data_IF_036048913000
#
_entry.id   IF_036048913000
#
_cell.length_a   1.000
_cell.length_b   1.000
_cell.length_c   1.000
_cell.angle_alpha   90.00
_cell.angle_beta   90.00
_cell.angle_gamma   90.00
#
_symmetry.space_group_name_H-M   'P 1'
#
loop_
_entity.id
_entity.type
_entity.pdbx_description
1 polymer ?
#
# COMPACT_ATOMS: atom_id res chain seq x y z
N UNK A 1 -38.75 -31.30 15.20
CA UNK A 1 -38.52 -29.74 15.31
C UNK A 1 -38.30 -29.25 16.34
N UNK A 2 -37.26 -28.87 16.76
CA UNK A 2 -36.81 -28.13 18.03
C UNK A 2 -38.29 -26.98 18.47
N UNK A 3 -37.93 -26.23 19.75
CA UNK A 3 -38.95 -25.70 20.59
C UNK A 3 -38.73 -23.93 19.70
N UNK A 4 -37.01 -24.19 19.37
CA UNK A 4 -36.55 -23.00 18.75
C UNK A 4 -37.08 -22.74 17.02
N UNK A 5 -37.18 -23.86 16.61
CA UNK A 5 -37.70 -23.95 14.81
C UNK A 5 -39.28 -23.39 14.85
N UNK A 6 -39.88 -24.09 15.98
CA UNK A 6 -41.68 -23.64 16.12
C UNK A 6 -41.82 -22.44 16.54
N UNK A 7 -41.23 -21.48 17.95
CA UNK A 7 -41.71 -20.71 18.46
C UNK A 7 -40.93 -19.16 17.59
N UNK A 8 -39.68 -19.79 17.09
CA UNK A 8 -38.38 -18.49 16.35
C UNK A 8 -38.33 -19.13 15.18
N UNK A 9 -39.06 -19.35 13.91
CA UNK A 9 -38.27 -20.24 12.48
C UNK A 9 -37.57 -18.61 11.84
N UNK A 10 -37.43 -17.52 12.36
CA UNK A 10 -36.96 -16.43 11.45
C UNK A 10 -35.35 -16.64 12.28
N UNK A 11 -34.61 -17.54 13.15
CA UNK A 11 -33.71 -17.83 13.53
C UNK A 11 -32.92 -18.61 12.99
N UNK A 12 -33.57 -19.43 11.94
CA UNK A 12 -32.74 -20.30 10.98
C UNK A 12 -31.51 -19.34 10.29
N UNK A 13 -32.69 -18.57 9.50
CA UNK A 13 -31.93 -17.31 8.74
C UNK A 13 -30.60 -17.25 9.29
N UNK A 14 -30.79 -16.25 10.65
CA UNK A 14 -29.71 -15.69 11.80
C UNK A 14 -28.85 -16.67 11.42
N UNK A 15 -29.12 -17.62 12.38
CA UNK A 15 -27.40 -18.74 12.24
C UNK A 15 -27.13 -18.92 11.03
N UNK A 16 -27.99 -19.29 10.12
CA UNK A 16 -27.66 -18.89 8.64
C UNK A 16 -26.51 -18.28 8.17
N UNK A 17 -26.93 -16.90 8.43
CA UNK A 17 -25.80 -15.79 7.93
C UNK A 17 -25.49 -14.87 8.82
N UNK A 18 -25.97 -14.55 9.88
CA UNK A 18 -25.77 -13.34 10.75
C UNK A 18 -25.08 -13.99 12.36
N UNK A 19 -24.82 -15.63 12.28
CA UNK A 19 -23.90 -16.01 13.62
C UNK A 19 -22.27 -16.08 12.81
N UNK A 20 -21.68 -16.40 13.83
CA UNK A 20 -19.82 -16.70 13.71
C UNK A 20 -20.33 -17.91 13.13
N UNK A 21 -20.92 -19.32 12.87
CA UNK A 21 -21.41 -20.21 12.62
C UNK A 21 -21.41 -20.43 11.08
N UNK A 22 -22.49 -18.70 10.60
CA UNK A 22 -22.75 -18.45 9.51
C UNK A 22 -22.16 -18.03 8.53
N UNK A 23 -22.79 -17.84 7.49
CA UNK A 23 -22.31 -17.02 6.18
C UNK A 23 -21.79 -16.04 6.20
N UNK A 24 -20.74 -14.95 7.22
CA UNK A 24 -20.49 -13.95 7.88
C UNK A 24 -19.43 -13.84 6.43
N UNK A 25 -19.22 -12.19 6.08
CA UNK A 25 -18.33 -11.60 5.56
C UNK A 25 -17.47 -11.09 6.29
N UNK A 26 -16.07 -11.49 6.22
CA UNK A 26 -15.14 -10.74 6.88
C UNK A 26 -14.54 -9.72 6.41
N UNK A 27 -14.21 -9.15 6.97
CA UNK A 27 -14.07 -7.67 6.71
C UNK A 27 -12.71 -6.93 7.51
N UNK A 28 -11.63 -7.46 7.15
CA UNK A 28 -9.97 -6.93 7.33
C UNK A 28 -10.13 -5.97 7.47
N UNK A 29 -9.45 -4.92 8.42
CA UNK A 29 -9.25 -3.63 8.11
C UNK A 29 -7.57 -3.25 7.61
N UNK A 30 -6.65 -3.22 9.30
CA UNK A 30 -5.56 -3.36 8.54
C UNK A 30 -4.93 -4.60 8.68
N UNK A 31 -5.28 -5.96 9.10
CA UNK A 31 -4.45 -7.37 8.81
C UNK A 31 -3.06 -7.39 10.03
N UNK A 32 -2.47 -6.53 9.58
CA UNK A 32 -0.78 -7.13 9.96
C UNK A 32 -0.36 -5.24 10.06
N UNK A 33 0.45 -5.40 10.99
CA UNK A 33 1.25 -3.89 11.36
C UNK A 33 2.65 -4.51 11.58
N UNK A 34 3.79 -3.95 11.69
CA UNK A 34 5.46 -4.09 11.99
C UNK A 34 5.63 -4.48 13.11
N UNK A 35 6.61 -5.01 13.76
CA UNK A 35 6.52 -5.16 14.73
C UNK A 35 7.10 -3.63 15.97
N UNK A 36 6.45 -3.82 17.15
CA UNK A 36 7.12 -2.93 18.40
C UNK A 36 8.43 -2.87 18.88
N UNK A 37 8.58 -1.51 18.72
CA UNK A 37 10.02 -1.57 19.72
C UNK A 37 11.14 -2.38 19.12
N UNK A 38 11.25 -2.49 17.83
CA UNK A 38 12.38 -3.31 16.82
C UNK A 38 13.43 -2.20 16.75
N UNK A 39 15.02 -3.10 17.51
CA UNK A 39 16.08 -2.26 17.34
C UNK A 39 16.95 -3.11 16.13
N UNK A 40 17.41 -2.61 14.94
CA UNK A 40 19.07 -2.87 14.88
C UNK A 40 19.42 -1.60 13.68
N UNK A 41 20.76 -1.94 13.02
CA UNK A 41 21.48 -0.81 12.42
C UNK A 41 20.54 -0.44 11.44
N UNK A 42 19.73 -1.01 10.57
CA UNK A 42 19.22 -0.90 9.57
C UNK A 42 17.23 -0.41 9.55
N UNK A 43 16.63 -0.39 10.33
CA UNK A 43 15.16 -0.33 10.25
C UNK A 43 14.97 -0.40 12.17
N UNK A 44 14.42 0.52 12.74
CA UNK A 44 14.10 0.85 13.91
C UNK A 44 12.75 0.89 13.82
N UNK A 45 11.82 0.66 14.82
CA UNK A 45 10.07 0.77 15.56
C UNK A 45 10.00 1.43 16.59
N UNK A 46 9.04 2.32 16.59
CA UNK A 46 8.81 2.77 17.75
C UNK A 46 7.67 1.87 18.68
N UNK A 47 7.41 2.29 20.04
CA UNK A 47 6.21 1.71 20.55
C UNK A 47 4.49 1.28 19.66
N UNK A 48 5.08 1.37 18.32
CA UNK A 48 3.30 1.06 17.87
C UNK A 48 3.53 1.07 16.27
N UNK A 49 5.13 0.27 15.83
CA UNK A 49 5.54 -0.44 15.07
C UNK A 49 5.66 0.81 13.73
N UNK A 50 5.99 2.15 14.35
CA UNK A 50 5.98 3.39 13.22
C UNK A 50 7.41 3.52 12.95
N UNK A 51 8.50 3.10 11.81
CA UNK A 51 9.63 3.45 11.54
C UNK A 51 10.07 4.91 11.75
N UNK A 52 11.26 4.78 12.63
CA UNK A 52 11.60 6.54 12.72
C UNK A 52 12.42 7.30 11.80
N UNK A 53 12.21 8.06 11.32
CA UNK A 53 13.11 9.46 10.35
C UNK A 53 13.59 10.24 11.33
N UNK A 54 14.70 10.61 10.77
CA UNK A 54 15.71 11.46 11.00
C UNK A 54 15.90 12.76 10.98
N UNK A 55 16.07 14.14 11.85
CA UNK A 55 16.83 15.41 11.01
C UNK A 55 17.45 15.81 12.14
N UNK A 56 18.79 16.32 11.95
CA UNK A 56 19.97 16.40 12.57
C UNK A 56 19.67 15.51 13.99
N UNK A 57 20.16 13.75 13.84
CA UNK A 57 20.03 13.23 14.62
C UNK A 57 19.00 12.96 15.41
N UNK A 58 17.76 13.82 15.64
CA UNK A 58 16.84 13.48 16.18
C UNK A 58 15.67 12.99 15.50
N UNK A 59 15.33 11.71 16.39
CA UNK A 59 14.16 10.17 15.66
C UNK A 59 12.99 11.20 16.02
N UNK A 60 12.16 10.91 15.32
CA UNK A 60 10.73 11.16 15.06
C UNK A 60 9.94 10.20 14.40
N UNK A 61 9.16 9.81 15.33
CA UNK A 61 8.16 8.49 14.58
C UNK A 61 6.62 8.94 15.34
N UNK A 62 5.30 8.23 14.97
CA UNK A 62 4.27 8.86 15.11
C UNK A 62 4.04 8.85 16.66
N UNK A 63 4.38 7.63 17.47
CA UNK A 63 4.43 7.49 18.81
C UNK A 63 6.03 8.57 19.49
N UNK A 64 6.52 9.01 18.47
CA UNK A 64 7.87 10.03 19.10
C UNK A 64 8.14 11.26 18.60
N UNK A 65 7.22 12.12 18.36
CA UNK A 65 6.90 13.21 17.49
C UNK A 65 6.30 14.39 18.50
N UNK A 66 5.89 14.11 19.47
CA UNK A 66 5.37 14.88 20.63
C UNK A 66 5.93 16.03 21.09
N UNK A 67 7.00 16.54 20.89
CA UNK A 67 8.36 17.34 21.01
C UNK A 67 8.78 18.06 20.38
N UNK A 68 7.85 17.60 19.02
CA UNK A 68 8.18 18.85 17.91
C UNK A 68 6.57 19.66 18.19
N UNK A 69 6.97 20.84 17.49
CA UNK A 69 5.60 22.17 17.35
C UNK A 69 4.93 21.33 16.21
N UNK A 70 5.41 21.14 15.55
CA UNK A 70 4.77 21.20 14.53
C UNK A 70 4.90 19.75 13.49
N UNK A 71 4.86 19.12 12.37
CA UNK A 71 5.83 17.92 11.53
C UNK A 71 5.16 18.27 10.59
N UNK A 72 5.22 17.83 8.85
CA UNK A 72 5.02 17.36 7.77
C UNK A 72 4.92 15.47 7.68
N UNK A 73 3.84 15.07 6.91
CA UNK A 73 3.91 13.60 6.92
C UNK A 73 4.08 12.88 5.70
N UNK A 74 4.65 12.02 5.83
CA UNK A 74 4.58 11.21 4.08
C UNK A 74 4.02 9.70 4.48
N UNK A 75 2.79 9.72 4.08
CA UNK A 75 2.07 8.45 3.88
C UNK A 75 1.78 8.02 2.93
N UNK A 76 2.36 6.01 3.10
CA UNK A 76 1.89 5.44 1.84
C UNK A 76 1.96 3.61 2.56
N UNK A 77 2.96 3.21 0.89
CA UNK A 77 2.88 2.12 1.32
C UNK A 77 4.76 1.70 1.89
N UNK A 78 5.19 0.34 1.42
CA UNK A 78 6.51 -0.06 1.41
C UNK A 78 7.82 0.84 1.40
N UNK A 79 7.08 1.58 0.23
CA UNK A 79 8.36 3.09 -0.62
C UNK A 79 8.58 3.67 0.55
N UNK A 80 7.60 4.25 1.32
CA UNK A 80 7.25 5.08 2.43
C UNK A 80 8.05 4.76 3.65
N UNK A 81 7.78 3.39 3.93
CA UNK A 81 8.11 2.37 5.08
C UNK A 81 9.68 2.37 4.92
N UNK A 82 10.22 2.57 3.64
CA UNK A 82 11.87 2.63 3.45
C UNK A 82 12.33 1.36 3.33
N UNK A 83 11.69 -0.27 2.38
CA UNK A 83 12.22 -1.20 2.64
C UNK A 83 13.27 -0.16 0.74
N UNK A 84 14.23 -1.05 1.27
CA UNK A 84 15.90 -0.71 0.40
C UNK A 84 16.65 0.45 1.06
N UNK A 85 16.19 1.09 2.08
CA UNK A 85 17.15 2.27 2.81
C UNK A 85 18.27 1.36 4.09
N UNK A 86 19.09 1.36 3.82
CA UNK A 86 20.18 1.16 4.49
C UNK A 86 20.13 1.19 6.58
N UNK A 87 19.69 2.23 6.56
CA UNK A 87 19.15 2.87 7.87
C UNK A 87 17.71 3.68 8.01
N UNK A 88 17.68 4.49 9.17
CA UNK A 88 15.96 5.15 9.42
C UNK A 88 17.00 6.04 8.83
N UNK A 89 17.86 6.98 8.73
CA UNK A 89 18.26 7.95 8.32
C UNK A 89 18.22 8.08 6.86
N UNK A 90 18.64 7.01 6.45
CA UNK A 90 18.07 7.59 4.54
C UNK A 90 16.59 6.64 4.00
N UNK A 91 15.75 6.41 4.86
CA UNK A 91 14.48 6.13 4.40
C UNK A 91 14.14 7.56 3.67
N UNK A 92 13.05 7.70 2.62
CA UNK A 92 12.48 8.71 2.47
C UNK A 92 12.15 10.03 2.90
N UNK A 93 11.55 9.61 3.84
CA UNK A 93 11.27 10.54 5.27
C UNK A 93 12.25 11.49 5.64
N UNK A 94 13.21 10.43 6.19
CA UNK A 94 14.53 11.17 6.83
C UNK A 94 15.04 12.39 5.61
N UNK A 95 15.22 11.77 4.45
CA UNK A 95 16.00 12.30 3.29
C UNK A 95 15.00 13.47 3.01
N UNK A 96 13.82 13.57 3.17
CA UNK A 96 12.97 14.77 2.81
C UNK A 96 13.11 16.39 4.04
N UNK A 97 13.50 15.32 5.43
CA UNK A 97 13.84 16.05 6.62
C UNK A 97 14.91 16.71 6.27
N UNK A 98 16.00 16.75 5.66
CA UNK A 98 17.29 16.56 6.07
C UNK A 98 17.35 17.41 4.53
N UNK A 99 16.64 17.75 3.46
CA UNK A 99 16.63 18.28 2.30
C UNK A 99 15.71 19.20 2.36
N UNK A 100 14.76 19.49 3.65
CA UNK A 100 13.73 20.58 3.47
C UNK A 100 14.37 21.24 3.86
N UNK A 101 14.10 22.89 2.92
CA UNK A 101 14.96 24.50 3.35
C UNK A 101 13.92 24.74 4.71
N UNK A 102 13.09 24.05 5.30
CA UNK A 102 12.49 25.02 6.40
C UNK A 102 12.68 23.93 7.68
N UNK A 103 13.37 23.04 7.61
CA UNK A 103 14.52 22.37 8.29
C UNK A 103 12.89 21.58 9.05
N UNK A 104 11.64 20.93 8.54
CA UNK A 104 10.77 20.11 9.11
C UNK A 104 11.12 19.24 9.65
N UNK A 105 10.40 18.30 10.85
CA UNK A 105 10.09 17.00 11.28
C UNK A 105 9.31 16.52 9.83
N UNK A 106 9.48 15.20 9.09
CA UNK A 106 9.15 14.04 8.63
C UNK A 106 8.55 12.89 9.58
N UNK A 107 7.37 12.97 9.34
CA UNK A 107 7.11 11.87 9.84
C UNK A 107 6.88 10.48 9.18
N UNK A 108 7.21 9.27 9.26
CA UNK A 108 7.42 8.08 8.70
C UNK A 108 5.56 7.73 8.56
N UNK A 109 4.61 7.64 7.60
CA UNK A 109 3.55 7.30 8.10
C UNK A 109 3.62 5.61 6.94
N UNK A 110 4.42 5.18 6.86
CA UNK A 110 3.92 4.20 5.87
C UNK A 110 4.22 2.45 6.41
N UNK A 111 2.95 1.76 6.07
CA UNK A 111 2.67 0.55 6.26
C UNK A 111 3.12 -0.06 4.87
N UNK A 112 4.07 -1.51 5.38
CA UNK A 112 4.18 -2.14 4.06
C UNK A 112 3.27 -2.90 3.61
N UNK A 113 3.23 -3.12 2.23
CA UNK A 113 2.26 -3.79 1.31
C UNK A 113 0.59 -3.29 1.29
N UNK A 114 0.51 -2.24 2.29
CA UNK A 114 -0.71 -1.21 2.14
C UNK A 114 -1.43 -1.07 0.95
N UNK A 115 -2.69 -1.39 0.94
CA UNK A 115 -3.65 -0.56 -0.17
C UNK A 115 -4.17 0.83 0.24
N UNK A 116 -4.24 1.55 -0.16
CA UNK A 116 -5.21 2.71 0.19
C UNK A 116 -6.26 3.18 0.84
N UNK A 117 -6.73 1.68 1.39
CA UNK A 117 -7.86 1.45 2.51
C UNK A 117 -7.14 1.45 3.71
N UNK A 118 -5.88 0.57 3.46
CA UNK A 118 -5.14 0.42 5.00
C UNK A 118 -4.14 1.54 5.30
N UNK A 119 -3.74 2.16 4.34
CA UNK A 119 -3.38 3.81 4.50
C UNK A 119 -3.75 4.31 5.17
N UNK A 120 -5.40 4.93 4.85
CA UNK A 120 -6.62 5.44 5.31
C UNK A 120 -6.64 5.30 6.81
N UNK A 121 -7.02 4.16 6.92
CA UNK A 121 -7.38 3.24 8.43
C UNK A 121 -6.54 3.54 8.78
N UNK A 122 -5.18 3.22 9.19
CA UNK A 122 -3.78 3.30 9.90
C UNK A 122 -3.42 5.13 10.22
N UNK A 123 -4.35 5.85 9.31
CA UNK A 123 -3.87 6.85 9.96
C UNK A 123 -5.05 7.46 10.94
N UNK A 124 -6.11 7.19 10.44
CA UNK A 124 -7.29 7.76 11.34
C UNK A 124 -7.01 7.30 12.69
N UNK A 125 -6.28 5.45 12.93
CA UNK A 125 -6.49 5.00 14.14
C UNK A 125 -5.08 5.89 14.98
N UNK A 126 -4.02 6.36 14.45
CA UNK A 126 -2.71 6.75 14.80
C UNK A 126 -2.79 8.55 14.91
N UNK A 127 -3.45 8.89 14.03
CA UNK A 127 -3.41 10.67 13.80
C UNK A 127 -3.28 11.17 15.27
N UNK A 128 -4.02 11.09 16.33
CA UNK A 128 -4.37 11.36 17.42
C UNK A 128 -3.01 11.44 18.22
N UNK A 129 -2.07 10.84 17.75
CA UNK A 129 -0.46 10.72 18.45
C UNK A 129 0.19 11.88 17.90
N UNK A 130 -0.25 12.39 16.63
CA UNK A 130 0.73 13.01 16.33
C UNK A 130 0.34 14.66 16.78
N UNK A 131 1.72 15.67 16.70
CA UNK A 131 1.78 17.03 16.45
C UNK A 131 0.52 17.73 15.84
N UNK A 132 0.82 18.97 15.99
CA UNK A 132 -0.05 20.13 14.45
C UNK A 132 0.85 19.07 13.35
N UNK A 133 -0.26 19.36 12.25
CA UNK A 133 0.65 18.45 11.16
C UNK A 133 0.27 19.83 9.96
N UNK A 134 1.52 20.42 9.43
CA UNK A 134 1.70 21.14 8.56
C UNK A 134 0.90 20.37 6.98
N UNK A 135 1.44 19.56 6.56
CA UNK A 135 1.18 18.97 5.27
C UNK A 135 1.49 17.28 5.80
N UNK A 136 0.66 16.98 4.51
CA UNK A 136 0.40 15.21 4.10
C UNK A 136 0.84 15.41 2.78
N UNK A 137 1.57 14.47 2.32
CA UNK A 137 2.02 13.77 0.87
C UNK A 137 1.51 12.36 1.08
N UNK A 138 0.93 12.08 0.15
CA UNK A 138 0.49 10.68 -0.15
C UNK A 138 1.40 10.41 -1.13
N UNK A 139 2.11 9.30 -0.60
CA UNK A 139 3.27 8.32 -1.79
C UNK A 139 2.34 7.32 -2.07
N UNK A 140 1.73 6.87 -2.89
CA UNK A 140 0.80 5.49 -3.32
C UNK A 140 0.55 5.34 -4.49
N UNK A 141 -0.36 4.46 -4.70
CA UNK A 141 -0.81 4.40 -5.87
C UNK A 141 -0.96 2.70 -6.44
N UNK A 142 0.82 2.40 -6.04
CA UNK A 142 1.16 0.91 -6.47
C UNK A 142 0.26 -0.04 -6.14
N UNK A 143 0.19 -0.48 -5.02
CA UNK A 143 -0.68 -1.88 -4.21
C UNK A 143 -2.05 -1.49 -4.69
N UNK A 144 -2.81 -0.96 -4.71
CA UNK A 144 -4.07 -0.68 -5.60
C UNK A 144 -4.09 -1.05 -6.96
N UNK A 145 -3.32 -0.91 -7.64
CA UNK A 145 -3.06 -1.20 -9.22
C UNK A 145 -2.37 -2.74 -9.47
N UNK A 146 -1.56 -3.04 -8.24
CA UNK A 146 -0.96 -4.26 -8.42
C UNK A 146 -2.16 -5.34 -8.07
N UNK A 147 -2.93 -4.96 -7.09
CA UNK A 147 -4.06 -5.62 -6.52
C UNK A 147 -5.48 -5.35 -7.04
N UNK A 148 -5.53 -4.95 -8.19
CA UNK A 148 -6.57 -4.66 -9.27
C UNK A 148 -6.90 -5.99 -9.35
N UNK A 149 -6.01 -6.80 -10.12
CA UNK A 149 -6.11 -7.91 -10.94
C UNK A 149 -6.54 -8.72 -9.99
N UNK A 150 -6.55 -9.50 -8.39
CA UNK A 150 -7.46 -10.18 -8.04
C UNK A 150 -8.97 -10.08 -8.45
N UNK A 151 -9.89 -11.56 -8.85
CA UNK A 151 -10.87 -11.52 -8.63
C UNK A 151 -11.77 -10.37 -7.69
N UNK A 152 -12.95 -10.26 -8.21
CA UNK A 152 -14.33 -9.36 -7.64
C UNK A 152 -14.06 -10.25 -6.35
N UNK A 153 -14.83 -11.55 -5.67
CA UNK A 153 -14.90 -11.65 -4.50
C UNK A 153 -13.59 -11.69 -3.47
N UNK A 154 -12.14 -11.43 -4.51
CA UNK A 154 -10.98 -11.25 -3.28
C UNK A 154 -10.80 -9.81 -2.89
N UNK A 155 -11.31 -8.93 -4.03
CA UNK A 155 -11.39 -7.38 -4.16
C UNK A 155 -11.77 -6.89 -3.30
N UNK A 156 -13.56 -7.60 -2.75
CA UNK A 156 -14.22 -6.88 -1.70
C UNK A 156 -15.05 -5.22 -1.86
N UNK A 157 -15.26 -5.10 -1.30
CA UNK A 157 -15.78 -3.17 -1.35
C UNK A 157 -14.35 -1.91 -1.41
N UNK A 158 -13.45 -2.46 -0.27
CA UNK A 158 -12.48 -1.93 0.04
C UNK A 158 -11.16 -2.01 -0.33
N UNK A 159 -10.91 -3.23 -1.49
CA UNK A 159 -9.54 -3.74 -1.92
C UNK A 159 -9.07 -4.73 -1.67
N UNK A 160 -8.62 -5.82 -1.98
CA UNK A 160 -8.12 -7.01 -1.89
C UNK A 160 -6.49 -6.20 -0.85
N UNK A 161 -5.70 -7.26 -0.37
CA UNK A 161 -4.47 -7.16 0.04
C UNK A 161 -3.89 -8.09 0.13
N UNK A 162 -2.36 -7.82 0.60
CA UNK A 162 -1.60 -9.22 0.61
C UNK A 162 -1.70 -10.27 0.84
N UNK A 163 -2.00 -11.73 0.29
CA UNK A 163 -2.11 -12.86 1.69
C UNK A 163 -3.71 -12.64 2.14
N UNK A 164 -4.24 -12.09 1.20
CA UNK A 164 -5.48 -11.94 1.51
C UNK A 164 -6.68 -13.64 1.10
N UNK A 165 -5.67 -14.25 0.67
CA UNK A 165 -6.66 -15.69 0.37
C UNK A 165 -6.19 -16.19 1.33
N UNK A 166 -4.83 -16.37 1.78
CA UNK A 166 -4.91 -17.41 2.91
C UNK A 166 -5.30 -16.92 4.20
N UNK A 167 -5.76 -15.87 4.43
CA UNK A 167 -6.72 -14.86 5.61
C UNK A 167 -7.55 -15.83 5.72
N UNK A 168 -8.63 -15.40 4.00
CA UNK A 168 -10.05 -15.99 4.00
C UNK A 168 -9.95 -17.49 3.79
N UNK A 169 -9.07 -18.26 3.17
CA UNK A 169 -9.07 -19.82 3.69
C UNK A 169 -9.02 -20.42 4.98
N UNK A 170 -8.25 -19.62 5.82
CA UNK A 170 -7.94 -19.83 7.28
C UNK A 170 -9.51 -19.67 7.94
N UNK A 171 -9.54 -18.93 7.68
CA UNK A 171 -11.24 -18.33 8.30
C UNK A 171 -12.69 -18.92 7.43
N UNK A 172 -12.38 -19.84 6.90
CA UNK A 172 -13.49 -20.43 6.37
C UNK A 172 -14.01 -21.13 6.87
N UNK A 173 -15.57 -21.75 7.59
CA UNK A 173 -16.04 -22.31 8.46
C UNK A 173 -15.75 -23.95 8.12
N UNK A 174 -15.50 -24.77 8.70
CA UNK A 174 -15.60 -26.14 8.85
C UNK A 174 -15.92 -27.13 8.01
N UNK A 175 -17.41 -26.56 8.00
CA UNK A 175 -18.64 -26.90 7.41
C UNK A 175 -18.68 -26.57 5.63
N UNK A 176 -17.53 -25.70 5.51
CA UNK A 176 -17.46 -25.43 3.47
C UNK A 176 -15.97 -25.93 3.53
N UNK A 177 -15.03 -25.90 4.42
CA UNK A 177 -13.90 -26.78 4.41
C UNK A 177 -14.23 -28.08 3.63
N UNK A 178 -12.86 -27.99 2.20
CA UNK A 178 -12.74 -29.44 1.53
C UNK A 178 -12.79 -30.37 2.45
N UNK A 179 -13.59 -30.92 2.80
CA UNK A 179 -13.58 -32.48 3.45
C UNK A 179 -12.41 -33.21 3.27
N UNK A 180 -11.23 -32.92 3.61
CA UNK A 180 -9.58 -34.07 3.59
C UNK A 180 -9.97 -36.03 3.69
N UNK A 181 -11.13 -36.16 3.15
CA UNK A 181 -11.75 -37.66 3.43
C UNK A 181 -10.88 -38.37 2.68
N UNK A 182 -10.57 -39.15 2.98
CA UNK A 182 -9.33 -40.50 2.18
C UNK A 182 -10.67 -41.13 1.55
N UNK A 183 -11.76 -41.20 0.95
CA UNK A 183 -12.59 -41.16 0.41
C UNK A 183 -13.04 -40.71 -0.82
N UNK A 184 -12.57 -39.64 -1.57
CA UNK A 184 -12.72 -38.69 -2.62
C UNK A 184 -11.82 -39.89 -3.90
N UNK A 185 -11.02 -40.81 -2.80
CA UNK A 185 -10.78 -41.58 -4.13
C UNK A 185 -11.77 -43.13 -4.61
N UNK A 186 -12.98 -42.93 -4.42
CA UNK A 186 -13.79 -44.46 -4.48
C UNK A 186 -15.03 -43.58 -5.29
N UNK A 187 -15.90 -42.65 -5.37
CA UNK A 187 -16.81 -41.89 -5.68
C UNK A 187 -16.37 -40.51 -7.07
N UNK A 188 -16.00 -41.17 -8.38
CA UNK A 188 -15.16 -40.79 -9.07
C UNK A 188 -16.78 -39.15 -9.41
N UNK A 189 -17.02 -38.21 -8.93
CA UNK A 189 -17.41 -37.19 -8.95
C UNK A 189 -16.18 -36.03 -9.47
N UNK A 190 -15.17 -35.63 -9.89
CA UNK A 190 -14.93 -34.47 -10.19
C UNK A 190 -15.90 -33.50 -9.87
N UNK A 191 -16.07 -32.64 -8.31
CA UNK A 191 -16.05 -31.37 -8.24
C UNK A 191 -15.59 -31.06 -9.34
N UNK A 192 -15.84 -30.43 -10.93
CA UNK A 192 -15.24 -29.51 -11.29
C UNK A 192 -14.34 -28.48 -10.27
N UNK A 193 -13.32 -27.87 -10.30
CA UNK A 193 -13.02 -26.92 -9.49
C UNK A 193 -13.26 -25.93 -10.24
N UNK A 194 -13.90 -24.43 -9.98
CA UNK A 194 -14.60 -23.06 -10.65
C UNK A 194 -13.03 -22.89 -11.30
N UNK A 195 -13.43 -22.87 -12.64
CA UNK A 195 -12.20 -22.24 -13.17
C UNK A 195 -11.50 -20.97 -13.06
N UNK A 196 -10.70 -20.74 -12.94
CA UNK A 196 -9.95 -19.49 -12.64
C UNK A 196 -11.14 -18.61 -13.38
N UNK A 197 -11.40 -17.30 -12.82
CA UNK A 197 -11.73 -16.22 -13.73
C UNK A 197 -10.48 -15.58 -14.08
N UNK A 198 -10.51 -15.45 -15.20
CA UNK A 198 -9.61 -14.88 -15.96
C UNK A 198 -9.47 -13.69 -15.54
N UNK A 199 -7.57 -12.64 -15.21
CA UNK A 199 -7.54 -11.68 -14.37
C UNK A 199 -8.29 -10.44 -15.61
N UNK A 200 -8.98 -9.43 -15.05
CA UNK A 200 -9.27 -7.93 -15.36
C UNK A 200 -8.78 -7.68 -16.23
N UNK A 201 -9.15 -7.48 -17.01
CA UNK A 201 -8.18 -6.31 -18.44
C UNK A 201 -7.38 -4.89 -17.94
N UNK A 202 -6.29 -4.75 -18.22
CA UNK A 202 -5.59 -4.04 -17.43
C UNK A 202 -6.17 -2.43 -17.50
N UNK A 203 -6.94 -1.99 -18.82
CA UNK A 203 -7.84 -1.25 -18.51
C UNK A 203 -9.01 -0.92 -17.27
N UNK A 204 -9.97 -2.19 -17.07
CA UNK A 204 -10.67 -2.30 -16.11
C UNK A 204 -9.47 -2.22 -14.71
N UNK A 205 -8.10 -2.88 -14.86
CA UNK A 205 -7.63 -2.75 -13.33
C UNK A 205 -7.14 -1.59 -13.36
N UNK A 206 -7.14 -0.65 -14.23
CA UNK A 206 -6.64 0.93 -13.72
C UNK A 206 -7.90 1.64 -13.68
N UNK A 207 -9.24 1.36 -13.79
CA UNK A 207 -10.15 2.56 -14.04
C UNK A 207 -10.49 1.74 -12.48
N UNK A 208 -10.22 0.23 -12.19
CA UNK A 208 -10.88 -0.04 -10.38
C UNK A 208 -9.71 0.61 -9.45
N UNK A 209 -8.04 0.69 -9.88
CA UNK A 209 -7.60 1.07 -9.06
C UNK A 209 -7.52 2.47 -8.42
N UNK A 210 -8.37 3.25 -9.86
CA UNK A 210 -7.93 4.65 -9.59
C UNK A 210 -9.30 5.25 -8.93
N UNK A 211 -10.39 4.61 -9.43
CA UNK A 211 -11.48 4.65 -8.24
C UNK A 211 -11.19 4.30 -6.58
N UNK A 212 -10.57 3.27 -6.74
CA UNK A 212 -10.56 3.09 -5.41
C UNK A 212 -9.87 4.12 -4.58
N UNK A 213 -8.39 4.20 -5.75
CA UNK A 213 -7.66 5.63 -4.60
C UNK A 213 -8.18 6.88 -4.41
N UNK A 214 -8.84 7.86 -5.53
CA UNK A 214 -9.62 8.83 -5.49
C UNK A 214 -11.25 8.53 -4.26
N UNK A 215 -11.31 7.22 -3.91
CA UNK A 215 -12.90 7.56 -2.88
C UNK A 215 -12.28 7.62 -1.58
N UNK A 216 -10.93 6.80 -1.36
CA UNK A 216 -10.20 7.39 -0.22
C UNK A 216 -9.29 8.55 -0.01
N UNK A 217 -8.91 9.08 -1.16
CA UNK A 217 -8.45 10.44 -1.23
C UNK A 217 -9.32 11.89 -0.78
N UNK A 218 -10.61 10.68 -1.14
CA UNK A 218 -11.36 12.15 -0.53
C UNK A 218 -11.53 12.15 0.45
N UNK A 219 -11.84 10.90 1.29
CA UNK A 219 -11.47 11.08 3.12
C UNK A 219 -9.79 11.63 3.57
N UNK A 220 -8.76 11.33 2.85
CA UNK A 220 -7.75 12.58 3.44
C UNK A 220 -8.03 13.47 3.14
N UNK A 221 -8.83 14.15 2.15
CA UNK A 221 -8.91 15.58 1.74
C UNK A 221 -9.60 16.37 3.17
N UNK A 222 -11.06 15.26 3.56
CA UNK A 222 -11.92 16.08 4.52
C UNK A 222 -10.88 15.72 5.80
N UNK A 223 -9.76 15.05 6.02
CA UNK A 223 -9.33 14.97 6.96
C UNK A 223 -8.00 15.96 7.38
N UNK A 224 -7.71 16.32 6.06
CA UNK A 224 -6.50 17.16 5.94
C UNK A 224 -7.06 18.72 6.44
N UNK A 225 -8.21 18.92 5.33
CA UNK A 225 -9.30 20.31 5.89
C UNK A 225 -9.58 20.38 7.45
N UNK A 226 -10.28 19.55 8.44
CA UNK A 226 -10.13 19.19 9.46
C UNK A 226 -9.07 19.87 10.06
N UNK A 227 -7.92 19.00 9.98
CA UNK A 227 -6.65 18.94 10.82
C UNK A 227 -5.63 20.51 10.37
N UNK A 228 -6.51 21.56 9.26
CA UNK A 228 -5.66 22.86 8.62
C UNK A 228 -4.63 22.26 7.87
N UNK A 229 -4.21 20.76 7.49
CA UNK A 229 -3.14 20.19 7.10
C UNK A 229 -3.42 20.75 5.09
N UNK A 230 -1.77 21.13 4.61
CA UNK A 230 -2.13 20.94 3.02
C UNK A 230 -2.11 19.30 2.67
N UNK A 231 -2.84 19.03 1.30
CA UNK A 231 -3.02 17.68 1.00
C UNK A 231 -2.18 17.36 -0.45
N UNK A 232 -0.76 16.46 -0.49
CA UNK A 232 -0.89 16.27 -2.01
C UNK A 232 -0.62 14.70 -1.77
N UNK A 233 -1.10 14.12 -3.27
CA UNK A 233 -0.91 13.14 -3.66
C UNK A 233 0.32 13.02 -5.09
N UNK A 234 1.29 12.38 -4.64
CA UNK A 234 2.28 11.51 -5.56
C UNK A 234 2.01 10.35 -5.98
N UNK A 235 1.92 10.18 -6.84
CA UNK A 235 1.61 8.64 -8.02
C UNK A 235 3.18 8.31 -7.47
N UNK A 236 3.42 7.06 -6.77
CA UNK A 236 4.74 6.57 -6.43
C UNK A 236 5.34 6.08 -7.95
N UNK A 237 6.75 6.04 -8.21
CA UNK A 237 7.01 5.73 -9.71
C UNK A 237 7.82 4.35 -9.35
N UNK A 238 7.25 3.38 -10.29
CA UNK A 238 8.24 2.60 -10.56
C UNK A 238 9.25 2.17 -11.41
N UNK A 239 10.43 1.41 -11.32
CA UNK A 239 11.67 1.39 -12.42
C UNK A 239 10.94 1.24 -13.80
N UNK A 240 10.44 0.52 -14.05
CA UNK A 240 9.73 0.31 -15.68
C UNK A 240 9.25 1.64 -16.34
N UNK A 241 8.68 2.09 -15.44
CA UNK A 241 8.13 3.64 -15.37
C UNK A 241 8.99 4.93 -15.93
N UNK A 242 9.75 4.91 -15.07
CA UNK A 242 10.83 6.00 -15.25
C UNK A 242 11.60 5.61 -16.33
N UNK A 243 12.18 4.34 -16.65
CA UNK A 243 12.93 3.66 -16.96
C UNK A 243 12.98 2.49 -18.24
N UNK A 244 13.12 2.50 -19.74
CA UNK A 244 13.00 0.97 -20.01
C UNK A 244 13.72 0.30 -19.97
N UNK A 245 15.41 0.48 -19.21
CA UNK A 245 16.47 -0.25 -18.70
C UNK A 245 16.86 0.85 -17.76
N UNK A 246 17.29 -0.24 -16.35
CA UNK A 246 18.32 0.13 -15.84
C UNK A 246 19.80 0.61 -15.79
N UNK A 247 20.16 1.13 -14.83
CA UNK A 247 22.42 0.88 -14.99
C UNK A 247 22.42 -0.98 -14.68
N UNK A 248 23.21 -0.93 -15.01
CA UNK A 248 24.14 -2.51 -14.70
C UNK A 248 24.08 -3.50 -13.14
N UNK A 249 23.59 -2.44 -12.14
CA UNK A 249 23.52 -2.62 -10.66
C UNK A 249 22.14 -3.26 -11.07
N UNK A 250 20.86 -2.20 -11.36
CA UNK A 250 19.81 -2.47 -11.43
C UNK A 250 19.23 -4.16 -12.28
N UNK A 251 19.90 -3.74 -13.29
CA UNK A 251 19.70 -4.74 -14.12
C UNK A 251 20.48 -6.51 -13.74
N UNK A 252 21.29 -6.30 -13.02
CA UNK A 252 21.62 -7.43 -12.22
C UNK A 252 20.79 -7.71 -11.02
N UNK A 253 20.30 -7.18 -10.23
CA UNK A 253 19.71 -7.46 -8.90
C UNK A 253 18.05 -7.77 -9.59
N UNK A 254 17.39 -7.48 -10.71
CA UNK A 254 15.98 -7.45 -11.47
C UNK A 254 16.56 -9.01 -12.09
N UNK A 255 16.91 -9.71 -12.47
CA UNK A 255 17.97 -10.66 -13.21
C UNK A 255 17.79 -11.60 -12.00
N UNK A 256 18.39 -11.35 -10.78
CA UNK A 256 18.53 -12.26 -9.67
C UNK A 256 17.09 -13.00 -8.74
N UNK A 257 16.52 -11.46 -8.66
CA UNK A 257 15.37 -11.34 -8.41
C UNK A 257 13.76 -12.18 -9.34
N UNK A 258 14.24 -12.08 -10.47
CA UNK A 258 13.31 -12.70 -11.59
C UNK A 258 13.36 -14.24 -11.54
N UNK A 259 14.87 -14.73 -11.29
CA UNK A 259 15.13 -16.14 -10.94
C UNK A 259 15.00 -16.70 -9.55
N UNK A 260 14.38 -15.97 -8.51
CA UNK A 260 14.05 -16.18 -7.06
C UNK A 260 12.68 -16.01 -6.65
N UNK A 261 11.48 -15.40 -7.83
CA UNK A 261 10.47 -14.72 -7.32
C UNK A 261 9.73 -14.69 -8.72
N UNK A 262 8.49 -14.75 -8.73
CA UNK A 262 7.68 -14.62 -9.59
C UNK A 262 7.11 -13.08 -10.17
N UNK A 263 7.52 -12.45 -9.71
CA UNK A 263 7.50 -10.83 -9.67
C UNK A 263 7.18 -9.95 -11.20
N UNK A 264 8.25 -10.52 -12.16
CA UNK A 264 7.87 -10.12 -13.92
C UNK A 264 6.58 -11.00 -14.10
N UNK A 265 6.22 -12.48 -13.51
CA UNK A 265 5.20 -13.10 -14.19
C UNK A 265 3.83 -12.26 -13.14
N UNK A 266 3.95 -11.95 -12.31
CA UNK A 266 2.35 -11.47 -11.88
C UNK A 266 2.21 -10.02 -12.06
N UNK A 267 3.33 -9.47 -12.55
CA UNK A 267 3.36 -7.77 -12.11
C UNK A 267 4.11 -7.10 -13.45
N UNK A 268 5.06 -7.65 -14.33
CA UNK A 268 5.48 -7.56 -15.71
C UNK A 268 4.64 -6.38 -15.94
N UNK A 269 3.89 -6.59 -16.79
CA UNK A 269 2.50 -5.97 -17.59
C UNK A 269 2.03 -4.27 -17.05
N UNK A 270 2.10 -4.22 -15.40
CA UNK A 270 2.08 -2.87 -15.06
C UNK A 270 3.08 -1.98 -15.14
N UNK A 271 4.24 -2.86 -15.46
CA UNK A 271 5.34 -1.78 -15.34
C UNK A 271 5.37 -1.04 -16.39
N UNK A 272 4.55 -0.98 -17.54
CA UNK A 272 4.62 -0.57 -18.69
C UNK A 272 4.79 0.90 -18.29
N UNK A 273 5.69 1.66 -19.67
CA UNK A 273 5.02 3.66 -19.61
C UNK A 273 3.83 3.43 -19.88
N UNK A 274 2.93 3.35 -20.52
CA UNK A 274 1.34 3.47 -21.00
C UNK A 274 0.47 2.75 -19.89
N UNK A 275 1.02 1.86 -19.31
CA UNK A 275 -0.07 1.66 -18.04
C UNK A 275 0.53 2.80 -16.98
N UNK A 276 1.60 3.36 -16.49
CA UNK A 276 1.65 4.71 -15.46
C UNK A 276 1.47 5.75 -16.55
N UNK A 277 1.05 6.05 -17.96
CA UNK A 277 -0.15 7.37 -18.53
C UNK A 277 -0.98 7.22 -18.28
N UNK A 278 -1.50 6.16 -18.70
CA UNK A 278 -3.43 5.94 -18.36
C UNK A 278 -3.97 6.46 -16.88
N UNK A 279 -2.89 5.78 -16.08
CA UNK A 279 -3.18 5.43 -14.44
C UNK A 279 -2.85 6.78 -13.74
N UNK A 280 -2.30 7.53 -14.36
CA UNK A 280 -1.92 8.72 -14.14
C UNK A 280 -2.68 9.86 -14.25
N UNK A 281 -2.98 9.83 -15.79
CA UNK A 281 -4.28 10.36 -16.27
C UNK A 281 -5.72 10.63 -15.58
N UNK A 282 -6.58 8.83 -15.17
CA UNK A 282 -7.59 8.59 -14.43
C UNK A 282 -7.61 9.48 -13.07
N UNK A 283 -6.28 9.29 -12.11
CA UNK A 283 -5.85 10.07 -10.52
C UNK A 283 -5.96 11.39 -10.72
N UNK A 284 -5.04 12.25 -11.95
CA UNK A 284 -4.99 12.78 -12.08
C UNK A 284 -6.51 13.73 -12.07
N UNK A 285 -7.84 13.58 -13.71
CA UNK A 285 -8.39 14.12 -13.33
C UNK A 285 -9.58 13.78 -11.84
N UNK A 286 -9.57 13.07 -11.15
CA UNK A 286 -10.07 13.10 -10.07
C UNK A 286 -9.71 13.61 -9.20
N UNK A 287 -8.43 13.98 -8.84
CA UNK A 287 -7.85 14.57 -7.91
C UNK A 287 -7.88 16.14 -8.22
N UNK A 288 -8.18 16.32 -9.41
CA UNK A 288 -8.46 17.89 -9.87
C UNK A 288 -9.36 18.28 -9.97
N UNK A 289 -11.00 17.20 -9.83
CA UNK A 289 -12.36 17.50 -9.50
C UNK A 289 -12.44 17.46 -7.82
N UNK A 290 -11.79 17.24 -6.79
CA UNK A 290 -11.73 17.35 -5.14
C UNK A 290 -10.88 18.49 -5.21
N UNK A 291 -9.97 19.32 -5.80
CA UNK A 291 -9.53 20.43 -5.98
C UNK A 291 -7.73 19.90 -4.96
N UNK A 292 -7.47 18.80 -4.83
CA UNK A 292 -6.54 17.76 -4.23
C UNK A 292 -5.19 18.18 -5.31
N UNK A 293 -3.67 18.11 -5.08
CA UNK A 293 -2.92 18.79 -5.78
C UNK A 293 -2.47 17.10 -5.96
N UNK A 294 -2.30 16.91 -7.23
CA UNK A 294 -2.04 15.40 -8.02
C UNK A 294 -0.37 15.54 -8.67
N UNK A 295 0.44 15.22 -8.77
CA UNK A 295 1.26 14.72 -9.28
C UNK A 295 1.99 13.46 -9.54
N UNK A 296 2.00 13.22 -11.01
CA UNK A 296 3.16 12.08 -11.48
C UNK A 296 3.94 12.45 -11.58
N UNK A 297 5.03 11.66 -10.49
CA UNK A 297 6.95 11.95 -10.49
C UNK A 297 7.56 11.82 -11.56
N UNK A 298 6.95 10.69 -11.97
CA UNK A 298 7.49 9.58 -12.62
C UNK A 298 8.47 10.56 -14.12
N UNK A 299 7.47 11.30 -14.70
CA UNK A 299 8.73 12.02 -15.70
C UNK A 299 9.17 12.69 -15.15
N UNK A 300 9.75 13.92 -14.20
CA UNK A 300 10.37 14.72 -13.51
C UNK A 300 12.05 13.63 -12.94
N UNK A 301 11.45 12.26 -13.38
CA UNK A 301 12.85 11.32 -12.45
C UNK A 301 13.28 10.93 -13.36
N UNK A 302 12.63 10.70 -14.77
CA UNK A 302 13.30 10.16 -15.99
C UNK A 302 14.00 11.50 -16.61
N UNK A 303 13.33 12.72 -16.71
CA UNK A 303 14.54 14.15 -17.15
C UNK A 303 15.78 13.87 -16.24
N UNK A 304 15.60 13.99 -14.45
CA UNK A 304 16.71 14.24 -13.95
C UNK A 304 17.31 13.02 -13.85
N UNK A 305 16.81 11.97 -13.83
CA UNK A 305 18.25 10.92 -14.15
C UNK A 305 19.10 10.34 -15.12
N UNK A 306 20.38 10.87 -14.03
CA UNK A 306 21.33 10.09 -15.48
C UNK A 306 21.42 8.33 -15.31
N UNK A 307 22.09 8.38 -16.97
CA UNK A 307 21.71 6.51 -17.27
C UNK A 307 22.58 5.76 -16.17
N UNK A 308 23.36 6.22 -15.66
CA UNK A 308 24.30 5.43 -14.92
C UNK A 308 24.26 5.52 -13.53
N UNK A 309 23.28 6.21 -12.93
CA UNK A 309 22.69 6.44 -11.48
C UNK A 309 21.70 5.09 -11.12
N UNK A 310 22.09 4.40 -9.81
CA UNK A 310 21.32 3.42 -9.31
C UNK A 310 20.35 4.32 -8.53
N UNK A 311 19.24 3.97 -8.90
CA UNK A 311 17.78 4.50 -8.08
C UNK A 311 17.07 3.21 -7.58
N UNK A 312 17.04 1.93 -7.72
CA UNK A 312 15.98 1.17 -7.06
C UNK A 312 16.95 -0.32 -6.88
N UNK A 313 16.56 -0.68 -5.43
CA UNK A 313 16.56 -2.30 -5.25
C UNK A 313 16.09 -2.89 -5.90
N UNK A 314 15.18 -2.99 -6.00
CA UNK A 314 14.19 -3.65 -6.90
C UNK A 314 13.27 -2.93 -7.66
N UNK A 315 12.21 -3.66 -8.62
CA UNK A 315 11.44 -2.85 -9.20
C UNK A 315 10.76 -1.43 -8.88
N UNK A 316 10.38 -1.41 -7.42
CA UNK A 316 9.92 -1.02 -6.82
C UNK A 316 10.19 0.32 -5.75
N UNK A 317 11.26 -0.55 -4.88
CA UNK A 317 12.06 0.22 -3.78
C UNK A 317 13.09 0.89 -4.54
N UNK A 318 13.92 2.28 -3.79
CA UNK A 318 14.93 2.91 -3.42
C UNK A 318 16.13 2.27 -3.24
N UNK A 319 17.11 2.65 -3.42
CA UNK A 319 18.37 2.80 -2.74
C UNK A 319 18.72 3.75 -1.51
N UNK A 320 19.70 4.43 -0.75
CA UNK A 320 19.77 4.93 -0.13
C UNK A 320 20.10 6.10 -0.83
N UNK A 321 20.78 6.44 -2.01
CA UNK A 321 20.57 7.46 -2.94
C UNK A 321 19.84 7.95 -3.85
N UNK A 322 18.93 6.99 -3.56
CA UNK A 322 17.65 7.02 -4.74
C UNK A 322 16.84 7.52 -3.73
N UNK A 323 17.13 7.26 -2.70
CA UNK A 323 15.94 7.89 -1.61
C UNK A 323 16.23 9.50 -1.02
N UNK A 324 17.11 9.72 -1.19
CA UNK A 324 17.82 11.07 -1.31
C UNK A 324 17.35 11.84 -2.59
N UNK A 325 17.77 11.26 -3.31
CA UNK A 325 17.31 11.74 -5.13
C UNK A 325 16.32 12.31 -5.24
N UNK A 326 15.17 11.06 -4.74
CA UNK A 326 13.82 11.63 -5.02
C UNK A 326 12.87 12.74 -4.05
N UNK A 327 13.41 12.21 -2.75
CA UNK A 327 13.25 13.71 -1.72
C UNK A 327 13.43 15.32 -2.28
N UNK A 328 14.49 15.73 -3.16
CA UNK A 328 14.87 16.43 -3.79
C UNK A 328 13.94 16.99 -4.81
N UNK A 329 13.27 16.39 -5.51
CA UNK A 329 12.50 16.21 -6.67
C UNK A 329 10.92 16.12 -5.74
N UNK A 330 10.35 15.62 -4.89
CA UNK A 330 9.38 15.72 -3.96
C UNK A 330 9.11 17.34 -3.53
N UNK A 331 10.72 18.08 -2.78
CA UNK A 331 10.50 18.82 -2.44
C UNK A 331 10.12 20.19 -3.53
N UNK A 332 10.84 19.84 -4.59
CA UNK A 332 10.63 20.97 -5.98
C UNK A 332 9.15 20.95 -6.24
N UNK A 333 8.33 20.04 -5.85
CA UNK A 333 6.70 20.18 -6.22
C UNK A 333 5.97 20.10 -5.17
N UNK A 334 6.45 20.07 -3.86
CA UNK A 334 5.76 20.85 -2.80
C UNK A 334 5.63 22.59 -3.11
#
# INVERSE_FOLDING_TARGET
MTARIKLTPQMAEYEQKFTDGGEVRWLPYLMYFHPTDHRSEVVNTDTSGFRYSELLGIQYSVANSRHAKSVRVLAGSSTVFGIGASSDAWTLPSRLAENDPDSKPWINFGGRSFNSTQELTLFTLYRHLLPKVDEIVLFSGFNNLGLARQPQSSRGEHGAFFNCNQFFDAMRPESQAPKRGMFRALLGKEQEEPTPEPPPTMEEQIDYAADLTLRHLDTWRALAADMGAKLTFILQPLAGWVREKGCDEEEQLFAELDRAGSFSEVYGDILQPSVCEAYAARLREGAQKMGVRFVNITPLLSEALRPEQWLFVDRIHFTDQGNDFVSKIILDVL
#
